data_IF_380349669234
#
_entry.id   IF_380349669234
#
_cell.length_a   1.000
_cell.length_b   1.000
_cell.length_c   1.000
_cell.angle_alpha   90.00
_cell.angle_beta   90.00
_cell.angle_gamma   90.00
#
_symmetry.space_group_name_H-M   'P 1'
#
loop_
_entity.id
_entity.type
_entity.pdbx_description
1 polymer ?
#
# COMPACT_ATOMS: atom_id res chain seq x y z
N UNK A 1 4.17 -7.01 13.16
CA UNK A 1 3.39 -6.46 12.25
C UNK A 1 3.03 -7.61 11.18
N UNK A 2 1.79 -7.55 10.99
CA UNK A 2 0.52 -8.14 9.81
C UNK A 2 1.61 -8.31 8.53
N UNK A 3 2.20 -7.40 8.29
CA UNK A 3 3.18 -6.97 6.55
C UNK A 3 4.48 -7.87 6.75
N UNK A 4 4.92 -8.22 8.39
CA UNK A 4 6.00 -9.04 8.55
C UNK A 4 5.84 -10.45 8.46
N UNK A 5 4.34 -10.89 8.77
CA UNK A 5 4.03 -12.34 9.06
C UNK A 5 3.70 -12.21 7.89
N UNK A 6 3.15 -11.52 6.42
CA UNK A 6 2.91 -12.03 5.56
C UNK A 6 4.28 -12.48 4.59
N UNK A 7 5.00 -11.23 4.90
CA UNK A 7 6.14 -11.42 4.17
C UNK A 7 6.81 -12.76 4.54
N UNK A 8 6.92 -13.18 5.40
CA UNK A 8 7.63 -14.37 6.21
C UNK A 8 7.10 -15.07 5.20
N UNK A 9 5.63 -15.93 5.46
CA UNK A 9 5.03 -16.76 4.95
C UNK A 9 4.97 -16.72 3.24
N UNK A 10 4.49 -15.45 2.34
CA UNK A 10 4.60 -14.87 1.08
C UNK A 10 6.05 -15.25 0.70
N UNK A 11 6.96 -15.20 1.17
CA UNK A 11 8.38 -15.08 0.40
C UNK A 11 8.85 -16.70 0.35
N UNK A 12 8.43 -17.81 0.95
CA UNK A 12 7.69 -19.25 0.73
C UNK A 12 7.58 -19.65 0.03
N UNK A 13 6.23 -18.91 -0.05
CA UNK A 13 5.03 -19.68 -1.06
C UNK A 13 5.67 -18.73 -2.38
N UNK A 14 5.62 -17.59 -2.53
CA UNK A 14 6.54 -17.27 -3.81
C UNK A 14 8.00 -18.08 -4.71
N UNK A 15 8.64 -18.53 -3.32
CA UNK A 15 9.94 -19.58 -3.99
C UNK A 15 8.84 -20.89 -4.71
N UNK A 16 8.05 -20.80 -4.61
CA UNK A 16 7.59 -22.04 -4.82
C UNK A 16 6.50 -22.10 -6.36
N UNK A 17 6.45 -21.21 -6.31
CA UNK A 17 4.87 -20.50 -6.81
C UNK A 17 4.51 -19.61 -7.78
N UNK A 18 5.36 -18.24 -7.03
CA UNK A 18 5.67 -17.10 -7.73
C UNK A 18 6.28 -16.98 -8.83
N UNK A 19 5.57 -16.31 -10.09
CA UNK A 19 6.39 -15.96 -11.29
C UNK A 19 6.65 -14.97 -11.36
N UNK A 20 7.42 -14.38 -12.54
CA UNK A 20 7.62 -13.15 -12.65
C UNK A 20 6.42 -12.60 -13.24
N UNK A 21 5.09 -13.12 -13.38
CA UNK A 21 3.97 -12.83 -13.64
C UNK A 21 3.13 -12.71 -12.29
N UNK A 22 2.94 -13.07 -11.56
CA UNK A 22 2.19 -12.68 -10.76
C UNK A 22 3.19 -11.59 -9.47
N UNK A 23 4.04 -11.49 -9.82
CA UNK A 23 4.81 -10.44 -9.15
C UNK A 23 4.18 -8.69 -9.91
N UNK A 24 4.39 -8.99 -11.52
CA UNK A 24 3.43 -8.13 -12.07
C UNK A 24 2.17 -7.55 -11.87
N UNK A 25 1.52 -8.59 -11.99
CA UNK A 25 0.05 -8.18 -11.34
C UNK A 25 -0.05 -7.69 -10.24
N UNK A 26 0.82 -8.12 -8.97
CA UNK A 26 0.93 -6.99 -7.93
C UNK A 26 1.25 -5.86 -8.01
N UNK A 27 2.05 -5.72 -8.67
CA UNK A 27 2.40 -4.30 -9.02
C UNK A 27 1.69 -3.65 -9.55
N UNK A 28 0.53 -3.91 -10.18
CA UNK A 28 0.06 -3.30 -11.45
C UNK A 28 -1.08 -2.44 -10.78
N UNK A 29 -1.45 -3.79 -9.77
CA UNK A 29 -2.97 -3.09 -8.78
C UNK A 29 -2.30 -2.47 -7.35
N UNK A 30 -1.16 -2.60 -6.87
CA UNK A 30 -0.51 -1.43 -5.94
C UNK A 30 -0.52 -0.26 -6.97
N UNK A 31 -0.22 0.16 -8.33
CA UNK A 31 -0.18 1.53 -8.98
C UNK A 31 -1.14 1.55 -9.23
N UNK A 32 -2.34 0.97 -9.40
CA UNK A 32 -3.77 1.40 -9.68
C UNK A 32 -4.25 2.11 -8.06
N UNK A 33 -3.71 0.93 -6.85
CA UNK A 33 -4.31 1.98 -5.76
C UNK A 33 -3.61 3.38 -5.49
N UNK A 34 -2.42 3.04 -5.34
CA UNK A 34 -1.54 4.47 -5.25
C UNK A 34 -2.36 5.80 -5.70
N UNK A 35 -2.79 5.22 -7.40
CA UNK A 35 -3.41 6.66 -8.28
C UNK A 35 -4.69 6.94 -7.72
N UNK A 36 -5.52 6.46 -6.65
CA UNK A 36 -6.44 6.82 -6.19
C UNK A 36 -6.66 7.73 -4.99
N UNK A 37 -4.82 7.64 -4.60
CA UNK A 37 -4.77 8.54 -3.41
C UNK A 37 -4.49 9.97 -4.39
N UNK A 38 -4.94 10.98 -2.92
CA UNK A 38 -5.04 12.79 -3.34
C UNK A 38 -2.67 12.41 -3.31
N UNK A 39 -2.27 13.54 -3.76
CA UNK A 39 -1.03 13.86 -3.75
C UNK A 39 -0.94 13.67 -2.25
N UNK A 40 -1.05 14.64 -1.51
CA UNK A 40 -0.48 14.47 -0.15
C UNK A 40 -0.91 12.78 0.67
N UNK A 41 -1.54 12.41 0.14
CA UNK A 41 -1.56 10.78 0.76
C UNK A 41 -0.54 10.09 -0.16
N UNK A 42 -0.53 10.07 -1.09
CA UNK A 42 0.70 9.37 -1.74
C UNK A 42 1.60 9.82 -1.15
N UNK A 43 2.14 10.53 -0.80
CA UNK A 43 3.48 11.24 -0.42
C UNK A 43 3.62 10.67 0.96
N UNK A 44 2.84 10.48 1.90
CA UNK A 44 2.45 10.12 3.28
C UNK A 44 2.99 8.83 3.05
N UNK A 45 1.99 8.16 2.13
CA UNK A 45 2.10 6.31 2.04
C UNK A 45 3.73 6.15 2.23
N UNK A 46 4.11 6.64 0.72
CA UNK A 46 5.79 6.35 0.46
C UNK A 46 7.00 7.06 1.69
N UNK A 47 6.08 7.74 2.41
CA UNK A 47 7.46 8.05 3.41
C UNK A 47 7.17 7.15 4.36
N UNK A 48 6.00 6.90 4.46
CA UNK A 48 5.78 5.40 5.25
C UNK A 48 5.87 4.34 5.48
N UNK A 49 6.23 3.78 4.42
CA UNK A 49 5.98 2.38 3.84
C UNK A 49 6.86 2.12 2.81
N UNK A 50 7.17 2.92 2.09
CA UNK A 50 8.10 2.94 0.90
C UNK A 50 9.30 2.99 1.01
N UNK A 51 9.52 3.46 1.78
CA UNK A 51 11.24 3.82 2.20
C UNK A 51 11.56 2.80 2.93
N UNK A 52 13.27 2.83 2.45
CA UNK A 52 14.10 1.90 2.86
C UNK A 52 14.00 2.27 4.89
N UNK A 53 14.36 3.48 5.09
CA UNK A 53 13.73 4.11 6.74
C UNK A 53 12.74 4.74 6.46
N UNK A 54 11.51 4.57 7.24
CA UNK A 54 10.09 4.73 6.97
C UNK A 54 10.43 6.44 8.08
N UNK A 55 9.80 7.53 7.67
CA UNK A 55 10.18 8.26 8.34
C UNK A 55 9.03 8.75 9.48
N UNK A 56 8.75 8.93 10.50
CA UNK A 56 7.61 8.91 11.57
C UNK A 56 6.91 9.95 11.73
N UNK A 57 5.46 10.03 12.24
CA UNK A 57 4.69 10.67 11.79
C UNK A 57 5.11 12.40 12.21
N UNK A 58 5.87 12.13 13.18
CA UNK A 58 6.23 14.15 13.87
C UNK A 58 7.02 14.24 12.79
N UNK A 59 8.04 13.08 11.95
CA UNK A 59 8.54 14.06 11.19
C UNK A 59 7.78 14.44 9.74
N UNK A 60 7.09 14.18 9.15
CA UNK A 60 5.61 14.27 8.33
C UNK A 60 5.05 15.35 8.62
N UNK A 61 4.82 15.19 10.24
CA UNK A 61 4.01 16.85 10.63
C UNK A 61 4.81 17.81 10.58
N UNK A 62 5.83 17.87 10.89
CA UNK A 62 6.55 19.08 11.01
C UNK A 62 7.04 19.66 9.43
N UNK A 63 7.11 18.09 8.07
CA UNK A 63 7.40 19.00 7.05
C UNK A 63 6.16 19.68 6.85
N UNK A 64 5.12 18.97 6.90
CA UNK A 64 3.65 19.18 6.12
C UNK A 64 3.32 20.02 6.96
N UNK A 65 3.92 20.84 7.66
CA UNK A 65 2.99 21.77 8.75
C UNK A 65 2.06 21.21 9.13
N UNK A 66 1.39 19.79 9.71
CA UNK A 66 0.45 19.62 10.27
C UNK A 66 0.62 18.67 11.42
N UNK A 67 -0.24 18.35 12.35
CA UNK A 67 -0.25 17.59 13.29
C UNK A 67 -0.56 16.20 13.51
N UNK A 68 0.59 16.00 14.44
CA UNK A 68 1.54 13.99 14.29
C UNK A 68 -0.60 13.54 13.72
N UNK A 69 -1.40 13.73 15.13
CA UNK A 69 -2.64 12.91 14.64
C UNK A 69 -3.51 13.22 12.69
N UNK A 70 -3.27 14.51 13.06
CA UNK A 70 -3.74 14.42 11.18
C UNK A 70 -2.64 13.54 10.22
N UNK A 71 -1.81 13.66 10.43
CA UNK A 71 -1.10 12.65 8.79
C UNK A 71 -1.55 10.87 9.40
N UNK A 72 -1.69 10.89 10.48
CA UNK A 72 -2.05 9.13 11.37
C UNK A 72 -3.55 8.98 10.74
N UNK A 73 -4.51 10.13 10.79
CA UNK A 73 -5.36 10.11 9.86
C UNK A 73 -5.60 10.16 8.43
N UNK A 74 -4.66 10.95 7.66
CA UNK A 74 -4.42 10.66 6.41
C UNK A 74 -3.84 9.62 5.79
N UNK A 75 -3.06 9.09 6.96
CA UNK A 75 -2.70 7.38 6.07
C UNK A 75 -3.23 6.65 6.19
N UNK A 76 -4.11 6.60 7.33
CA UNK A 76 -5.43 5.70 7.85
C UNK A 76 -6.51 5.93 6.72
N UNK A 77 -6.80 7.00 6.26
CA UNK A 77 -7.69 7.20 4.76
C UNK A 77 -7.00 6.55 3.53
N UNK A 78 -5.64 6.76 3.61
CA UNK A 78 -5.05 6.48 2.11
C UNK A 78 -4.95 4.94 2.03
N UNK A 79 -5.11 4.19 3.54
CA UNK A 79 -4.89 2.66 3.20
C UNK A 79 -6.23 2.62 3.05
N UNK A 80 -7.62 3.25 3.44
CA UNK A 80 -8.49 2.47 3.44
C UNK A 80 -8.84 2.53 1.84
N UNK A 81 -8.62 3.60 1.19
CA UNK A 81 -8.84 3.89 -0.22
C UNK A 81 -7.97 2.92 -0.93
N UNK A 82 -6.82 2.26 -0.37
CA UNK A 82 -6.12 1.72 -1.47
C UNK A 82 -6.41 -0.16 -0.93
N UNK A 83 -7.45 -0.37 -0.12
CA UNK A 83 -8.00 -1.49 0.05
C UNK A 83 -9.35 -1.57 -0.62
N UNK A 84 -9.68 -0.54 -0.62
CA UNK A 84 -11.47 -0.89 -1.82
C UNK A 84 -10.55 -0.70 -3.27
N UNK A 85 -9.99 -0.02 -3.49
CA UNK A 85 -9.12 -0.15 -4.66
C UNK A 85 -8.91 -1.51 -5.23
N UNK A 86 -8.21 -2.03 -4.05
CA UNK A 86 -7.24 -3.86 -4.53
C UNK A 86 -9.17 -4.49 -4.09
N UNK A 87 -9.51 -4.01 -3.52
CA UNK A 87 -10.73 -4.93 -3.53
C UNK A 87 -11.81 -5.08 -4.22
N UNK A 88 -11.71 -3.85 -5.52
CA UNK A 88 -12.50 -3.94 -6.71
C UNK A 88 -11.81 -4.40 -7.99
N UNK A 89 -10.88 -4.47 -7.77
CA UNK A 89 -9.76 -4.89 -8.73
C UNK A 89 -9.58 -6.66 -8.70
N UNK A 90 -9.86 -6.77 -7.57
CA UNK A 90 -9.72 -8.35 -7.13
C UNK A 90 -11.20 -8.73 -7.71
N UNK A 91 -12.52 -8.30 -7.17
CA UNK A 91 -13.62 -8.43 -7.81
C UNK A 91 -13.84 -8.44 -9.50
N UNK A 92 -13.30 -7.93 -10.16
CA UNK A 92 -13.41 -7.32 -11.14
C UNK A 92 -12.30 -8.30 -12.15
N UNK A 93 -11.27 -8.93 -11.50
CA UNK A 93 -10.83 -9.76 -12.01
C UNK A 93 -11.19 -11.54 -11.65
N UNK A 94 -11.69 -11.59 -11.10
CA UNK A 94 -12.72 -12.66 -10.33
C UNK A 94 -14.21 -12.97 -11.38
N UNK A 95 -14.32 -11.71 -11.39
CA UNK A 95 -15.85 -11.72 -12.42
C UNK A 95 -15.31 -12.36 -13.66
N UNK A 96 -14.19 -11.60 -14.39
CA UNK A 96 -13.70 -11.58 -15.91
C UNK A 96 -13.34 -13.09 -15.81
N UNK A 97 -12.89 -13.71 -14.70
CA UNK A 97 -12.18 -15.24 -15.35
C UNK A 97 -13.48 -15.85 -14.13
N UNK A 98 -14.82 -15.74 -13.74
CA UNK A 98 -15.45 -16.88 -14.03
C UNK A 98 -16.17 -16.85 -14.94
#
# INVERSE_FOLDING_TARGET
EWIDTLEDDSAQAAERVADAHDAARLRDWLLVAMGVLTDRERYIVAERKLREEPRTLESLGEELGLSKERIRQLEAAAFAKMRRSLESQSRELHHFLA
#
